data_IF_099859983708
#
_entry.id   IF_099859983708
#
_cell.length_a   1.000
_cell.length_b   1.000
_cell.length_c   1.000
_cell.angle_alpha   90.00
_cell.angle_beta   90.00
_cell.angle_gamma   90.00
#
_symmetry.space_group_name_H-M   'P 1'
#
loop_
_entity.id
_entity.type
_entity.pdbx_description
1 polymer ?
#
# COMPACT_ATOMS: atom_id res chain seq x y z
N UNK A 1 5.92 25.28 -7.37
CA UNK A 1 7.39 25.76 -8.15
C UNK A 1 7.32 25.03 -9.71
N UNK A 2 7.24 25.37 -10.84
CA UNK A 2 7.53 24.85 -12.03
C UNK A 2 8.92 24.33 -12.31
N UNK A 3 9.27 22.95 -12.60
CA UNK A 3 10.71 22.80 -13.35
C UNK A 3 10.96 24.06 -14.33
N UNK A 4 10.50 24.73 -15.08
CA UNK A 4 10.66 26.13 -15.67
C UNK A 4 10.87 27.37 -14.77
N UNK A 5 10.41 27.62 -13.56
CA UNK A 5 11.17 28.63 -12.87
C UNK A 5 12.13 28.21 -12.28
N UNK A 6 12.47 26.64 -11.60
CA UNK A 6 13.62 26.24 -10.60
C UNK A 6 15.16 27.04 -12.18
N UNK A 7 14.86 26.43 -13.14
CA UNK A 7 15.86 26.76 -13.59
C UNK A 7 15.58 28.20 -14.70
N UNK A 8 15.21 28.74 -15.18
CA UNK A 8 14.69 30.44 -15.57
C UNK A 8 14.55 31.13 -14.67
N UNK A 9 14.12 31.23 -12.81
CA UNK A 9 14.14 32.26 -12.14
C UNK A 9 12.88 33.10 -12.57
N UNK A 10 12.45 32.41 -13.35
CA UNK A 10 10.59 33.10 -13.56
C UNK A 10 9.64 31.98 -13.98
N UNK A 11 8.04 32.28 -13.37
CA UNK A 11 7.14 31.61 -14.04
C UNK A 11 7.27 31.87 -15.49
N UNK A 12 6.91 30.69 -16.62
CA UNK A 12 6.18 30.90 -17.40
C UNK A 12 5.05 31.72 -17.66
N UNK A 13 4.89 32.50 -19.15
CA UNK A 13 4.11 32.92 -19.59
C UNK A 13 2.54 31.88 -19.61
N UNK A 14 1.56 31.58 -18.81
CA UNK A 14 0.78 30.58 -19.12
C UNK A 14 -0.53 31.10 -19.83
N UNK A 15 -0.71 32.60 -19.99
CA UNK A 15 -2.02 33.37 -20.50
C UNK A 15 -1.53 33.01 -22.03
N UNK A 16 -2.59 32.99 -23.12
CA UNK A 16 -3.07 32.92 -24.09
C UNK A 16 -3.78 34.70 -24.43
N UNK A 17 -3.18 35.41 -24.34
CA UNK A 17 -3.69 36.87 -24.29
C UNK A 17 -2.96 37.36 -25.88
N UNK A 18 -3.83 38.26 -26.75
CA UNK A 18 -2.87 38.67 -27.85
C UNK A 18 -2.16 40.48 -27.42
N UNK A 19 -2.28 40.48 -26.68
CA UNK A 19 -1.48 41.13 -25.87
C UNK A 19 0.33 41.87 -25.96
N UNK A 20 0.82 42.83 -25.92
CA UNK A 20 2.18 42.39 -25.75
C UNK A 20 2.65 42.02 -24.88
N UNK A 21 3.61 40.99 -24.91
CA UNK A 21 3.79 40.36 -23.37
C UNK A 21 4.46 41.28 -22.18
N UNK A 22 4.17 41.61 -21.14
CA UNK A 22 4.96 42.76 -19.89
C UNK A 22 5.99 41.55 -19.51
N UNK A 23 7.46 42.32 -19.29
CA UNK A 23 8.59 41.32 -18.90
C UNK A 23 8.18 40.63 -17.54
N UNK A 24 8.42 39.32 -17.67
CA UNK A 24 8.28 38.71 -16.54
C UNK A 24 8.67 39.27 -15.44
N UNK A 25 7.78 39.06 -14.33
CA UNK A 25 8.01 39.93 -12.80
C UNK A 25 9.07 39.10 -11.99
N UNK A 26 10.63 39.60 -11.60
CA UNK A 26 11.16 39.02 -11.32
C UNK A 26 11.45 38.70 -9.61
N UNK A 27 10.73 37.13 -9.33
CA UNK A 27 10.96 36.35 -8.73
C UNK A 27 12.37 36.45 -7.47
N UNK A 28 12.45 36.93 -6.00
CA UNK A 28 12.92 37.04 -5.74
C UNK A 28 14.34 35.43 -5.34
N UNK A 29 13.50 34.64 -5.80
CA UNK A 29 14.17 33.17 -5.33
C UNK A 29 15.32 32.56 -6.28
N UNK A 30 16.57 32.72 -5.41
CA UNK A 30 17.90 32.55 -5.97
C UNK A 30 17.83 30.98 -7.01
N UNK A 31 18.72 31.12 -8.08
CA UNK A 31 18.76 29.56 -8.51
C UNK A 31 19.41 28.49 -8.09
N UNK A 32 20.53 29.29 -6.67
CA UNK A 32 20.76 27.83 -5.70
C UNK A 32 19.50 27.60 -4.68
N UNK A 33 18.90 28.41 -4.57
CA UNK A 33 17.87 28.40 -3.42
C UNK A 33 17.14 27.07 -4.00
N UNK A 34 16.85 27.69 -5.11
CA UNK A 34 15.06 26.91 -5.68
C UNK A 34 16.24 25.62 -6.37
N UNK A 35 17.79 25.35 -6.38
CA UNK A 35 18.56 23.60 -6.19
C UNK A 35 18.08 22.90 -5.02
N UNK A 36 18.53 23.53 -3.76
CA UNK A 36 18.21 23.02 -2.57
C UNK A 36 16.92 23.05 -2.03
N UNK A 37 16.52 23.76 -2.72
CA UNK A 37 14.59 23.07 -2.22
C UNK A 37 14.12 21.67 -3.42
N UNK A 38 14.76 21.57 -4.24
CA UNK A 38 14.59 20.61 -5.63
C UNK A 38 15.13 19.21 -4.58
N UNK A 39 16.45 19.74 -4.42
CA UNK A 39 17.02 18.43 -3.72
C UNK A 39 16.34 17.54 -2.34
N UNK A 40 16.24 18.42 -1.66
CA UNK A 40 15.02 18.75 -0.30
C UNK A 40 14.14 17.59 -0.42
N UNK A 41 13.18 18.16 -1.84
CA UNK A 41 12.23 17.46 -2.40
C UNK A 41 12.16 15.72 -2.71
N UNK A 42 13.66 15.84 -3.60
CA UNK A 42 14.11 14.90 -3.73
C UNK A 42 14.76 13.65 -2.59
N UNK A 43 15.06 14.30 -1.55
CA UNK A 43 15.18 13.45 -0.69
C UNK A 43 14.20 13.08 0.11
N UNK A 44 13.12 13.87 0.63
CA UNK A 44 12.06 13.36 1.28
C UNK A 44 11.13 12.46 0.28
N UNK A 45 11.24 12.33 -0.63
CA UNK A 45 10.62 11.78 -1.25
C UNK A 45 10.76 10.20 -1.32
N UNK A 46 12.29 10.21 -1.70
CA UNK A 46 13.21 8.95 -1.56
C UNK A 46 13.13 8.13 -0.18
N UNK A 47 12.99 8.90 0.56
CA UNK A 47 12.79 8.87 2.17
C UNK A 47 11.16 7.86 2.18
N UNK A 48 10.35 9.04 2.20
CA UNK A 48 9.31 8.43 2.14
C UNK A 48 8.87 7.25 1.23
N UNK A 49 9.34 6.90 -0.15
CA UNK A 49 9.28 5.51 -0.65
C UNK A 49 9.71 4.63 -0.43
N UNK A 50 11.13 4.80 0.82
CA UNK A 50 11.86 3.37 1.00
C UNK A 50 10.97 2.80 2.52
N UNK A 51 10.37 3.97 3.39
CA UNK A 51 9.32 3.29 4.41
C UNK A 51 8.07 2.95 3.53
N UNK A 52 7.61 3.42 2.73
CA UNK A 52 6.80 3.02 2.16
C UNK A 52 6.81 1.11 1.58
N UNK A 53 7.70 1.47 1.01
CA UNK A 53 8.65 0.00 0.44
C UNK A 53 8.67 -1.37 1.64
N UNK A 54 8.98 -0.83 2.84
CA UNK A 54 9.64 -1.16 4.13
C UNK A 54 8.18 -1.85 4.97
N UNK A 55 7.29 -0.82 4.85
CA UNK A 55 5.54 -1.40 5.41
C UNK A 55 5.07 -2.08 4.18
N UNK A 56 5.71 -2.02 3.13
CA UNK A 56 4.71 -3.40 2.40
C UNK A 56 5.41 -4.68 2.38
N UNK A 57 6.47 -4.95 2.45
CA UNK A 57 7.45 -5.94 2.75
C UNK A 57 7.15 -6.58 4.16
N UNK A 58 6.42 -5.87 5.15
CA UNK A 58 5.89 -6.25 6.27
C UNK A 58 5.15 -7.61 6.14
N UNK A 59 4.42 -7.59 4.99
CA UNK A 59 2.80 -8.74 4.18
C UNK A 59 3.41 -9.24 3.61
N UNK A 60 4.31 -10.32 4.04
CA UNK A 60 4.62 -10.82 2.83
C UNK A 60 3.44 -11.62 2.21
N UNK A 61 2.91 -11.55 1.12
CA UNK A 61 1.82 -11.59 0.55
C UNK A 61 1.69 -13.08 -0.32
N UNK A 62 2.67 -13.66 -0.64
CA UNK A 62 3.02 -15.28 -1.39
C UNK A 62 2.61 -14.40 -3.04
N UNK A 63 2.55 -13.15 -3.20
CA UNK A 63 2.06 -12.69 -4.49
C UNK A 63 2.83 -12.18 -5.19
N UNK A 64 3.02 -11.28 -6.25
CA UNK A 64 3.66 -10.40 -6.95
C UNK A 64 3.40 -9.09 -6.97
N UNK A 65 2.49 -8.64 -6.26
CA UNK A 65 1.77 -7.69 -6.00
C UNK A 65 0.52 -7.59 -4.95
N UNK A 66 0.94 -6.09 -4.20
CA UNK A 66 -0.93 -6.12 -3.47
C UNK A 66 -2.13 -5.86 -4.56
N UNK A 67 -1.99 -5.89 -5.66
CA UNK A 67 -3.28 -5.41 -6.39
C UNK A 67 -4.01 -7.12 -6.69
N UNK A 68 -3.13 -7.94 -6.69
CA UNK A 68 -3.31 -9.34 -7.51
C UNK A 68 -3.82 -10.06 -5.88
N UNK A 69 -3.21 -9.34 -4.78
CA UNK A 69 -3.29 -10.14 -3.27
C UNK A 69 -5.09 -10.30 -2.67
N UNK A 70 -5.27 -11.28 -2.38
CA UNK A 70 -6.68 -11.23 -1.98
C UNK A 70 -6.78 -9.78 -0.89
N UNK A 71 -8.30 -9.53 -1.31
CA UNK A 71 -8.60 -7.92 -0.76
C UNK A 71 -8.64 -8.07 0.96
N UNK A 72 -9.11 -9.12 1.37
CA UNK A 72 -9.93 -9.66 2.51
C UNK A 72 -8.81 -11.18 3.00
N UNK A 73 -8.74 -10.64 4.52
CA UNK A 73 -7.96 -12.00 4.96
C UNK A 73 -9.17 -12.89 4.74
N UNK A 74 -8.19 -14.49 5.21
CA UNK A 74 -8.84 -15.74 6.04
C UNK A 74 -10.10 -14.99 6.62
N UNK A 75 -11.22 -16.33 6.96
CA UNK A 75 -12.19 -15.89 7.89
C UNK A 75 -11.29 -16.43 9.78
N UNK A 76 -11.73 -15.19 10.11
CA UNK A 76 -10.88 -15.51 11.99
C UNK A 76 -12.10 -15.62 12.47
N UNK A 77 -12.13 -16.62 13.43
CA UNK A 77 -13.05 -16.34 14.47
C UNK A 77 -13.23 -15.28 15.95
N UNK A 78 -14.43 -14.63 15.67
CA UNK A 78 -15.06 -13.21 17.01
C UNK A 78 -14.69 -14.01 18.27
N UNK A 79 -13.89 -13.31 18.79
CA UNK A 79 -13.91 -13.85 20.29
C UNK A 79 -14.62 -13.17 21.75
N UNK A 80 -14.66 -11.97 21.48
CA UNK A 80 -15.26 -10.82 22.02
C UNK A 80 -15.67 -9.70 21.60
N UNK A 81 -17.13 -9.01 21.55
CA UNK A 81 -17.12 -7.92 21.35
C UNK A 81 -16.91 -6.90 22.88
N UNK A 82 -15.78 -5.73 22.16
CA UNK A 82 -15.04 -5.18 23.07
C UNK A 82 -15.74 -3.28 22.85
N UNK A 83 -16.67 -2.98 23.28
CA UNK A 83 -17.30 -1.61 22.70
C UNK A 83 -17.45 -1.81 21.78
N UNK A 84 -17.72 -1.10 20.35
CA UNK A 84 -18.00 -1.15 19.36
C UNK A 84 -17.14 -1.87 18.51
N UNK A 85 -15.54 -2.60 19.02
CA UNK A 85 -15.09 -3.52 18.41
C UNK A 85 -15.00 -4.71 18.32
N UNK A 86 -14.38 -5.79 18.14
CA UNK A 86 -14.59 -7.23 18.26
C UNK A 86 -12.77 -7.65 17.80
N UNK A 87 -12.76 -8.35 18.92
CA UNK A 87 -11.70 -9.16 19.49
C UNK A 87 -11.57 -10.50 18.28
N UNK A 88 -10.57 -10.36 17.52
CA UNK A 88 -10.39 -11.78 16.43
C UNK A 88 -9.45 -12.66 17.23
N UNK A 89 -9.73 -14.05 16.63
CA UNK A 89 -8.65 -14.67 17.07
C UNK A 89 -7.89 -15.14 15.70
N UNK A 90 -6.62 -14.07 16.15
CA UNK A 90 -5.93 -13.92 15.00
C UNK A 90 -4.23 -15.47 15.02
N UNK A 91 -3.70 -16.03 14.20
CA UNK A 91 -2.93 -16.95 14.48
C UNK A 91 -1.88 -16.13 14.96
N UNK A 92 -0.86 -16.38 15.67
CA UNK A 92 0.47 -15.64 16.25
C UNK A 92 1.37 -15.24 15.48
N UNK A 93 1.46 -16.16 13.88
CA UNK A 93 2.16 -15.60 12.63
C UNK A 93 1.93 -13.72 12.60
N UNK A 94 0.75 -13.48 12.76
CA UNK A 94 -0.11 -11.98 12.32
C UNK A 94 0.43 -10.90 13.22
N UNK A 95 1.62 -10.21 13.49
CA UNK A 95 2.16 -8.94 14.74
C UNK A 95 1.01 -8.02 14.70
N UNK A 96 -0.46 -8.27 14.42
CA UNK A 96 -1.14 -7.17 13.98
C UNK A 96 -2.27 -7.03 15.11
N UNK A 97 -2.88 -6.13 15.80
CA UNK A 97 -3.44 -6.19 17.08
C UNK A 97 -4.92 -6.86 16.96
N UNK A 98 -4.97 -7.74 17.48
CA UNK A 98 -5.99 -8.21 17.37
C UNK A 98 -7.95 -7.90 17.33
N UNK A 99 -8.08 -6.36 17.73
CA UNK A 99 -9.06 -5.36 18.23
C UNK A 99 -9.28 -5.02 16.90
N UNK A 100 -10.48 -4.77 16.08
CA UNK A 100 -10.97 -4.71 15.03
C UNK A 100 -12.31 -4.00 15.11
N UNK A 101 -12.64 -2.40 14.08
CA UNK A 101 -13.59 -2.14 14.21
C UNK A 101 -14.78 -2.46 12.99
N UNK A 102 -15.79 -3.03 13.11
CA UNK A 102 -16.98 -3.04 11.97
C UNK A 102 -16.54 -2.86 10.50
N UNK A 103 -16.20 -1.79 10.70
CA UNK A 103 -15.93 -1.58 8.88
C UNK A 103 -14.81 -2.12 8.69
N UNK A 104 -13.76 -2.94 9.22
CA UNK A 104 -12.72 -3.44 8.91
C UNK A 104 -13.28 -5.04 8.66
N UNK A 105 -14.13 -5.19 8.97
CA UNK A 105 -14.88 -6.66 9.04
C UNK A 105 -15.95 -6.72 7.86
N UNK A 106 -15.75 -8.18 7.45
CA UNK A 106 -17.14 -8.78 6.66
C UNK A 106 -17.36 -9.95 7.14
N UNK A 107 -18.99 -10.24 6.94
CA UNK A 107 -18.79 -11.88 7.37
C UNK A 107 -18.79 -12.81 6.29
N UNK A 108 -17.88 -13.66 6.84
CA UNK A 108 -17.60 -15.30 5.83
C UNK A 108 -18.82 -15.36 5.25
N UNK A 109 -18.93 -15.87 4.31
CA UNK A 109 -19.78 -16.53 3.47
C UNK A 109 -20.40 -17.69 3.78
N UNK A 110 -21.12 -17.59 4.52
CA UNK A 110 -21.95 -19.37 4.78
C UNK A 110 -22.34 -19.91 3.35
N UNK A 111 -23.30 -19.38 2.88
CA UNK A 111 -23.80 -20.17 1.69
C UNK A 111 -22.58 -20.47 0.45
N UNK A 112 -22.86 -21.91 0.28
CA UNK A 112 -21.63 -22.13 -0.96
C UNK A 112 -22.10 -21.62 -2.04
N UNK A 113 -21.17 -21.28 -3.44
CA UNK A 113 -20.66 -20.69 -4.48
C UNK A 113 -22.33 -20.84 -5.12
N UNK A 114 -22.31 -20.19 -5.63
CA UNK A 114 -23.76 -19.97 -7.03
C UNK A 114 -23.09 -21.46 -7.51
N UNK A 115 -24.36 -21.91 -7.96
CA UNK A 115 -23.97 -23.34 -8.79
C UNK A 115 -23.64 -22.95 -10.62
N UNK A 116 -22.64 -23.35 -10.60
CA UNK A 116 -21.58 -23.68 -11.66
C UNK A 116 -20.36 -22.10 -11.69
N UNK A 117 -20.55 -21.83 -10.01
CA UNK A 117 -18.83 -20.49 -9.59
C UNK A 117 -17.84 -22.22 -9.09
N UNK A 118 -16.68 -21.82 -9.83
CA UNK A 118 -15.68 -22.79 -9.48
C UNK A 118 -15.08 -21.70 -8.37
N UNK A 119 -14.16 -22.21 -7.27
CA UNK A 119 -13.93 -21.12 -6.10
C UNK A 119 -12.33 -22.30 -6.69
N UNK A 120 -11.19 -20.83 -7.01
CA UNK A 120 -10.05 -21.24 -7.68
C UNK A 120 -9.34 -21.74 -6.23
N UNK A 121 -8.84 -22.85 -6.02
CA UNK A 121 -7.86 -23.26 -4.58
C UNK A 121 -7.01 -22.02 -4.59
N UNK A 122 -6.95 -21.50 -3.22
CA UNK A 122 -5.92 -20.71 -2.94
C UNK A 122 -4.48 -21.03 -2.82
N UNK A 123 -3.65 -20.27 -3.83
CA UNK A 123 -2.55 -20.71 -4.21
C UNK A 123 -1.78 -20.89 -3.27
N UNK A 124 -0.49 -22.15 -3.52
CA UNK A 124 -0.16 -21.91 -2.46
C UNK A 124 1.25 -21.16 -2.15
N UNK A 125 1.01 -20.70 -1.14
CA UNK A 125 1.89 -19.84 -0.34
C UNK A 125 3.28 -20.27 -0.27
N UNK A 126 4.08 -19.63 -1.17
CA UNK A 126 5.70 -19.93 -0.86
C UNK A 126 6.10 -19.23 0.11
N UNK A 127 6.36 -19.99 1.70
CA UNK A 127 7.41 -19.38 2.57
C UNK A 127 8.28 -20.03 2.59
N UNK A 128 9.43 -18.85 2.17
CA UNK A 128 10.99 -18.51 2.26
C UNK A 128 11.45 -19.67 1.50
N UNK A 129 10.62 -19.64 -0.13
CA UNK A 129 11.11 -20.86 -1.19
C UNK A 129 11.05 -22.14 -1.53
N UNK A 130 10.46 -22.79 -0.04
CA UNK A 130 9.87 -24.07 0.32
C UNK A 130 8.28 -24.19 0.36
N UNK A 131 7.95 -25.35 -0.89
CA UNK A 131 6.66 -26.30 -1.05
C UNK A 131 6.54 -26.80 1.07
N UNK A 132 5.34 -25.90 1.79
CA UNK A 132 5.08 -26.77 2.62
C UNK A 132 3.95 -27.70 2.47
N UNK A 133 4.30 -28.79 2.99
CA UNK A 133 3.33 -30.39 2.71
C UNK A 133 2.68 -30.61 4.38
N UNK A 134 1.48 -30.54 3.90
CA UNK A 134 0.36 -30.99 5.22
C UNK A 134 0.71 -32.66 5.30
N UNK A 135 0.93 -33.26 6.20
CA UNK A 135 1.54 -34.64 6.67
C UNK A 135 0.47 -34.90 7.25
N UNK A 136 -0.46 -35.78 6.48
CA UNK A 136 -1.81 -36.77 6.99
C UNK A 136 -1.72 -37.65 8.10
N UNK A 137 -0.49 -38.16 7.77
CA UNK A 137 -0.33 -39.37 8.92
C UNK A 137 1.15 -39.69 9.03
N UNK A 138 1.61 -39.56 10.35
CA UNK A 138 2.83 -40.45 10.38
C UNK A 138 2.66 -42.13 10.58
N UNK A 139 3.49 -42.49 9.98
CA UNK A 139 3.45 -44.09 9.94
C UNK A 139 4.90 -44.60 10.46
N UNK A 140 4.56 -44.80 11.99
CA UNK A 140 5.69 -45.17 12.79
C UNK A 140 6.01 -47.15 12.09
N UNK A 141 7.16 -47.19 11.53
CA UNK A 141 7.64 -48.73 11.61
C UNK A 141 7.70 -49.81 12.67
#
# INVERSE_FOLDING_TARGET
MSPFMIERGYEPRMSFDWDTPTAPRDHPIKRGEARALVQRKEEVWNFAQEEIEAAQRYWNLGQPSRKLSDQWADPYRILARIGHAYRLELPSSIKVHHIFPPDKLRHAPTVPPLPGQITDPSLLIEVDGHQEWEVETILAS
#
